data_IF_446492547735
#
_entry.id   IF_446492547735
#
_cell.length_a   1.000
_cell.length_b   1.000
_cell.length_c   1.000
_cell.angle_alpha   90.00
_cell.angle_beta   90.00
_cell.angle_gamma   90.00
#
_symmetry.space_group_name_H-M   'P 1'
#
loop_
_entity.id
_entity.type
_entity.pdbx_description
1 polymer ?
#
# COMPACT_ATOMS: atom_id res chain seq x y z
N UNK A 1 8.45 8.97 22.81
CA UNK A 1 7.54 9.97 21.96
C UNK A 1 6.04 9.11 21.30
N UNK A 2 4.89 9.52 21.54
CA UNK A 2 3.67 8.93 21.28
C UNK A 2 3.38 8.91 19.76
N UNK A 3 3.33 7.95 19.20
CA UNK A 3 3.35 7.54 17.28
C UNK A 3 1.96 8.20 17.17
N UNK A 4 1.89 9.05 16.18
CA UNK A 4 0.70 10.03 15.49
C UNK A 4 0.56 10.06 14.11
N UNK A 5 -0.37 10.06 13.83
CA UNK A 5 -0.86 10.67 12.34
C UNK A 5 -0.18 11.92 12.28
N UNK A 6 0.20 12.26 10.89
CA UNK A 6 1.00 13.31 10.41
C UNK A 6 -0.11 13.47 9.55
N UNK A 7 -0.59 13.00 8.26
CA UNK A 7 -1.27 13.55 7.38
C UNK A 7 -2.10 12.18 6.76
N UNK A 8 -3.36 12.64 6.58
CA UNK A 8 -3.87 11.53 5.18
C UNK A 8 -4.16 11.88 4.28
N UNK A 9 -4.01 11.40 2.45
CA UNK A 9 -4.47 11.39 2.08
C UNK A 9 -5.31 10.15 0.69
N UNK A 10 -6.22 10.41 0.43
CA UNK A 10 -6.63 9.48 -1.12
C UNK A 10 -6.30 10.27 -2.54
N UNK A 11 -6.55 9.12 -3.03
CA UNK A 11 -6.04 9.49 -4.88
C UNK A 11 -6.90 8.59 -5.69
N UNK A 12 -8.45 9.89 -5.65
CA UNK A 12 -9.11 8.91 -6.29
C UNK A 12 -9.45 8.34 -7.77
N UNK A 13 -8.07 9.03 -8.63
CA UNK A 13 -7.40 8.44 -9.89
C UNK A 13 -6.47 7.38 -9.39
N UNK A 14 -5.77 6.60 -10.32
CA UNK A 14 -4.94 5.98 -10.54
C UNK A 14 -3.93 6.56 -11.23
N UNK A 15 -2.78 7.11 -10.62
CA UNK A 15 -1.46 7.90 -11.03
C UNK A 15 -1.65 9.27 -10.96
N UNK A 16 -2.96 9.87 -10.52
CA UNK A 16 -2.50 11.24 -10.54
C UNK A 16 -2.90 11.72 -9.16
N UNK A 17 -3.47 13.13 -8.67
CA UNK A 17 -3.08 14.06 -7.90
C UNK A 17 -3.24 13.55 -5.98
N UNK A 18 -2.54 13.44 -5.11
CA UNK A 18 -3.62 13.37 -3.93
C UNK A 18 -4.29 14.37 -3.20
N UNK A 19 -5.11 14.16 -2.86
CA UNK A 19 -6.60 14.70 -1.63
C UNK A 19 -6.08 14.36 -0.50
N UNK A 20 -6.09 15.78 0.37
CA UNK A 20 -5.71 15.84 1.87
C UNK A 20 -6.88 15.91 2.23
N UNK A 21 -6.85 15.00 3.43
CA UNK A 21 -8.46 14.76 4.32
C UNK A 21 -7.25 14.67 5.77
N UNK A 22 -8.36 16.06 6.53
CA UNK A 22 -8.31 15.86 7.92
C UNK A 22 -9.03 14.53 8.66
N UNK A 23 -9.30 13.81 8.33
CA UNK A 23 -10.39 12.77 8.70
C UNK A 23 -10.87 12.10 8.45
N UNK A 24 -11.01 10.54 8.10
CA UNK A 24 -11.87 9.59 7.17
C UNK A 24 -12.56 8.34 7.91
N UNK A 25 -13.73 8.17 7.65
CA UNK A 25 -14.24 6.76 8.53
C UNK A 25 -13.68 5.57 7.60
N UNK A 26 -12.79 4.78 8.21
CA UNK A 26 -12.66 3.44 7.68
C UNK A 26 -14.15 2.21 7.71
N UNK A 27 -13.34 1.37 7.03
CA UNK A 27 -14.75 0.18 6.87
C UNK A 27 -14.06 -0.99 6.80
N UNK A 28 -14.04 -2.02 7.01
CA UNK A 28 -13.61 -3.69 7.14
C UNK A 28 -13.38 -4.35 5.83
N UNK A 29 -12.41 -4.64 5.61
CA UNK A 29 -11.99 -4.80 4.16
C UNK A 29 -12.12 -4.31 3.22
N UNK A 30 -12.09 -2.46 3.18
CA UNK A 30 -11.89 -1.80 2.59
C UNK A 30 -10.48 -0.65 2.69
N UNK A 31 -10.19 0.10 1.60
CA UNK A 31 -9.55 0.83 1.42
C UNK A 31 -10.14 2.41 1.85
N UNK A 32 -9.66 3.39 2.12
CA UNK A 32 -9.98 4.47 2.01
C UNK A 32 -11.42 5.06 0.66
N UNK A 33 -12.22 5.53 1.36
CA UNK A 33 -13.33 6.17 0.78
C UNK A 33 -12.94 6.40 -0.27
N UNK A 34 -13.07 6.38 -1.63
CA UNK A 34 -12.64 6.96 -2.65
C UNK A 34 -11.20 6.63 -3.45
N UNK A 35 -10.44 5.62 -2.57
CA UNK A 35 -9.41 5.45 -3.22
C UNK A 35 -8.80 4.52 -4.15
N UNK A 36 -8.77 5.15 -5.22
CA UNK A 36 -8.26 4.61 -6.67
C UNK A 36 -9.47 3.92 -7.07
N UNK A 37 -10.41 4.59 -6.77
CA UNK A 37 -11.92 4.35 -7.70
C UNK A 37 -11.91 4.46 -9.17
N UNK A 38 -10.76 5.28 -9.80
CA UNK A 38 -11.38 5.10 -11.07
C UNK A 38 -9.57 4.94 -11.17
N UNK A 39 -9.57 4.61 -12.81
CA UNK A 39 -8.60 4.29 -13.22
C UNK A 39 -8.64 5.15 -15.24
N UNK A 40 -7.89 4.95 -15.81
CA UNK A 40 -7.46 5.42 -17.13
C UNK A 40 -6.86 4.82 -18.00
N UNK A 41 -7.23 3.85 -18.38
CA UNK A 41 -7.07 2.50 -19.28
C UNK A 41 -6.47 2.73 -20.72
N UNK A 42 -5.67 2.09 -21.11
CA UNK A 42 -4.63 2.54 -22.33
C UNK A 42 -5.73 1.32 -23.63
N UNK A 43 -5.88 2.17 -24.71
CA UNK A 43 -6.82 1.52 -25.79
C UNK A 43 -6.83 -0.31 -25.96
N UNK A 44 -5.73 -0.57 -25.50
CA UNK A 44 -5.43 -2.04 -25.93
C UNK A 44 -5.68 -3.07 -24.53
N UNK A 45 -6.09 -2.15 -23.20
CA UNK A 45 -6.81 -2.39 -21.90
C UNK A 45 -8.11 -3.33 -22.32
N UNK A 46 -8.03 -4.89 -21.74
CA UNK A 46 -9.34 -5.43 -21.69
C UNK A 46 -9.65 -5.37 -20.30
N UNK A 47 -10.84 -4.72 -20.08
CA UNK A 47 -11.28 -3.85 -18.56
C UNK A 47 -12.78 -4.65 -18.46
N UNK A 48 -13.60 -5.74 -17.86
CA UNK A 48 -14.62 -5.67 -17.36
C UNK A 48 -15.14 -5.49 -16.24
N UNK A 49 -16.09 -4.05 -16.08
CA UNK A 49 -16.37 -3.59 -14.82
C UNK A 49 -17.62 -4.58 -14.46
N UNK A 50 -18.08 -5.64 -15.05
CA UNK A 50 -19.28 -6.82 -14.18
C UNK A 50 -18.36 -7.57 -13.61
N UNK A 51 -16.84 -8.06 -13.87
CA UNK A 51 -16.12 -8.93 -13.12
C UNK A 51 -14.73 -8.52 -13.35
N UNK A 52 -14.43 -7.49 -12.30
CA UNK A 52 -13.89 -6.64 -12.43
C UNK A 52 -11.82 -7.73 -11.82
N UNK A 53 -11.06 -7.58 -12.62
CA UNK A 53 -9.80 -8.48 -12.02
C UNK A 53 -8.56 -7.63 -11.99
N UNK A 54 -7.79 -7.53 -11.23
CA UNK A 54 -6.70 -7.04 -10.81
C UNK A 54 -6.02 -7.09 -12.40
N UNK A 55 -5.47 -5.92 -12.60
CA UNK A 55 -4.65 -5.53 -13.82
C UNK A 55 -3.36 -4.58 -13.48
N UNK A 56 -2.12 -5.51 -14.03
CA UNK A 56 -0.70 -4.99 -14.17
C UNK A 56 -0.89 -2.90 -14.21
N UNK A 57 -0.42 -2.03 -13.61
CA UNK A 57 -0.56 -0.76 -13.43
C UNK A 57 -0.40 -0.27 -15.04
N UNK A 58 0.70 -1.07 -15.96
CA UNK A 58 1.40 -0.90 -17.27
C UNK A 58 -0.35 -0.62 -18.07
N UNK A 59 -1.62 -1.46 -17.82
CA UNK A 59 -2.38 -1.36 -18.33
C UNK A 59 -3.23 -0.02 -18.61
N UNK A 60 -2.96 1.05 -18.00
CA UNK A 60 -3.31 2.24 -17.05
C UNK A 60 -2.27 3.19 -17.71
N UNK A 61 -3.50 4.89 -17.46
CA UNK A 61 -1.80 5.28 -17.63
C UNK A 61 -1.12 5.78 -16.00
N UNK A 62 -0.03 5.73 -15.96
CA UNK A 62 0.64 6.08 -14.36
C UNK A 62 1.85 6.74 -14.13
N UNK A 63 2.36 7.05 -13.32
CA UNK A 63 3.10 8.18 -13.23
C UNK A 63 4.46 7.58 -13.45
N UNK A 64 4.96 6.17 -13.13
CA UNK A 64 6.03 5.49 -13.72
C UNK A 64 6.69 5.83 -15.24
N UNK A 65 5.90 5.95 -15.46
CA UNK A 65 5.99 6.46 -17.40
C UNK A 65 5.74 7.96 -17.82
N UNK A 66 4.54 8.22 -17.66
CA UNK A 66 4.16 9.29 -17.57
C UNK A 66 4.51 10.77 -16.55
N UNK A 67 5.19 11.14 -16.82
CA UNK A 67 5.82 11.72 -15.03
C UNK A 67 5.04 13.57 -15.53
N UNK A 68 4.70 13.21 -16.70
CA UNK A 68 3.61 14.97 -17.00
C UNK A 68 2.69 14.75 -16.25
N UNK A 69 2.31 13.48 -16.04
CA UNK A 69 0.91 13.47 -15.12
C UNK A 69 1.42 14.50 -13.36
N UNK A 70 2.43 14.65 -13.26
CA UNK A 70 2.54 15.21 -11.95
C UNK A 70 2.18 17.08 -11.99
N UNK A 71 1.93 17.14 -13.46
CA UNK A 71 1.94 18.82 -13.49
C UNK A 71 0.56 19.02 -13.23
N UNK A 72 -0.09 17.63 -13.30
CA UNK A 72 -1.81 18.40 -12.89
C UNK A 72 -2.25 18.29 -11.77
N UNK A 73 -3.30 19.15 -10.66
CA UNK A 73 -4.06 19.11 -9.83
C UNK A 73 -4.95 18.73 -10.31
N UNK A 74 -5.45 17.41 -9.38
CA UNK A 74 -7.08 17.16 -9.56
C UNK A 74 -7.47 16.99 -8.02
N UNK A 75 -9.10 16.76 -8.30
CA UNK A 75 -10.00 16.60 -7.34
C UNK A 75 -11.65 16.29 -7.50
N UNK A 76 -11.71 15.17 -7.05
CA UNK A 76 -12.96 14.63 -7.16
C UNK A 76 -13.59 15.08 -6.15
N UNK A 77 -14.58 15.90 -6.33
CA UNK A 77 -16.25 15.95 -6.04
C UNK A 77 -17.09 14.57 -5.51
N UNK A 78 -17.06 14.20 -4.47
CA UNK A 78 -17.59 12.84 -4.19
C UNK A 78 -19.13 13.30 -4.55
N UNK A 79 -20.26 14.56 -4.14
CA UNK A 79 -21.02 14.74 -3.61
C UNK A 79 -21.90 14.69 -5.14
N UNK A 80 -21.00 15.62 -6.19
CA UNK A 80 -21.29 15.66 -7.49
C UNK A 80 -20.96 15.40 -8.41
N UNK A 81 -20.07 14.12 -8.15
CA UNK A 81 -18.83 13.18 -9.21
C UNK A 81 -18.46 14.08 -9.97
N UNK A 82 -18.02 15.42 -9.90
CA UNK A 82 -17.22 16.34 -11.05
C UNK A 82 -15.87 15.82 -10.45
N UNK A 83 -15.15 15.49 -11.63
CA UNK A 83 -13.32 15.56 -11.53
C UNK A 83 -12.90 16.67 -11.87
N UNK A 84 -12.24 17.84 -11.32
CA UNK A 84 -11.89 19.26 -11.71
C UNK A 84 -9.93 18.75 -12.05
N UNK A 85 -9.75 19.17 -13.20
CA UNK A 85 -8.06 18.74 -13.89
C UNK A 85 -8.32 19.89 -13.95
N UNK A 86 -6.82 20.81 -12.65
CA UNK A 86 -6.10 22.01 -12.71
C UNK A 86 -5.03 22.02 -13.20
N UNK A 87 -4.03 23.46 -14.19
CA UNK A 87 -2.42 23.13 -14.00
C UNK A 87 -2.25 24.43 -13.44
N UNK A 88 -1.19 24.95 -12.47
CA UNK A 88 -1.26 25.82 -11.80
C UNK A 88 -2.26 27.11 -11.36
N UNK A 89 -2.87 26.46 -11.22
CA UNK A 89 -4.38 26.95 -10.57
C UNK A 89 -5.22 27.49 -11.81
N UNK A 90 -4.68 27.25 -12.48
CA UNK A 90 -5.71 27.60 -13.81
C UNK A 90 -6.42 26.15 -14.16
N UNK A 91 -8.16 25.82 -13.92
CA UNK A 91 -8.80 24.99 -14.57
C UNK A 91 -8.67 24.58 -15.56
N UNK A 92 -8.18 23.47 -16.04
CA UNK A 92 -8.49 22.85 -17.43
C UNK A 92 -9.47 22.07 -17.93
N UNK A 93 -9.95 21.14 -16.97
CA UNK A 93 -10.92 20.80 -17.35
C UNK A 93 -11.98 20.05 -16.11
N UNK A 94 -13.69 20.39 -16.27
CA UNK A 94 -14.51 19.72 -15.11
C UNK A 94 -14.86 18.74 -15.89
N UNK A 95 -15.00 17.33 -15.88
CA UNK A 95 -16.01 16.07 -15.97
C UNK A 95 -16.58 15.41 -15.12
N UNK A 96 -17.84 15.59 -15.49
CA UNK A 96 -18.67 14.40 -14.54
C UNK A 96 -18.52 13.34 -14.83
N UNK A 97 -17.99 12.32 -13.69
CA UNK A 97 -17.71 10.77 -13.74
C UNK A 97 -18.27 9.75 -13.69
N UNK A 98 -20.08 10.33 -13.13
CA UNK A 98 -21.18 9.22 -13.47
C UNK A 98 -21.61 9.03 -14.27
N UNK A 99 -21.31 10.18 -15.49
CA UNK A 99 -21.85 9.78 -16.76
C UNK A 99 -20.84 9.65 -17.91
N UNK A 100 -21.22 8.72 -19.01
CA UNK A 100 -20.63 8.20 -20.10
C UNK A 100 -19.65 9.46 -21.00
N UNK A 101 -20.46 10.47 -20.95
CA UNK A 101 -19.83 11.78 -21.67
C UNK A 101 -18.59 12.37 -20.97
N UNK A 102 -19.05 12.58 -19.54
CA UNK A 102 -17.96 13.27 -18.86
C UNK A 102 -16.70 12.15 -18.65
N UNK A 103 -16.89 11.07 -18.40
CA UNK A 103 -15.84 9.71 -19.30
C UNK A 103 -15.05 9.97 -19.88
N UNK A 104 -15.61 10.51 -21.39
CA UNK A 104 -15.07 10.75 -22.40
C UNK A 104 -13.86 11.66 -22.96
N UNK A 105 -14.79 12.83 -22.48
CA UNK A 105 -14.55 14.49 -22.37
C UNK A 105 -13.11 14.00 -21.63
N UNK A 106 -13.27 13.84 -20.21
CA UNK A 106 -11.82 13.07 -19.39
C UNK A 106 -10.94 12.46 -20.16
N UNK A 107 -11.19 11.44 -20.76
CA UNK A 107 -10.21 10.52 -21.20
C UNK A 107 -9.63 11.21 -22.65
N UNK A 108 -10.65 12.14 -23.40
CA UNK A 108 -9.50 12.65 -24.05
C UNK A 108 -8.89 13.79 -24.13
N UNK A 109 -9.26 14.69 -22.65
CA UNK A 109 -8.22 15.44 -22.32
C UNK A 109 -6.71 14.89 -21.99
N UNK A 110 -6.87 13.30 -21.34
CA UNK A 110 -5.17 12.84 -20.85
C UNK A 110 -4.94 12.37 -22.20
N UNK A 111 -5.44 11.70 -23.25
CA UNK A 111 -4.93 11.62 -24.50
C UNK A 111 -4.67 13.29 -24.99
N UNK A 112 -4.60 13.93 -25.26
CA UNK A 112 -4.27 15.17 -26.42
C UNK A 112 -3.28 15.61 -25.06
N UNK A 113 -3.86 15.36 -23.36
CA UNK A 113 -2.24 16.40 -22.60
C UNK A 113 -1.05 14.99 -22.97
N UNK A 114 -1.39 13.62 -22.95
CA UNK A 114 0.02 13.03 -22.93
C UNK A 114 0.79 12.72 -24.23
N UNK A 115 -0.65 12.96 -25.78
CA UNK A 115 0.17 12.41 -27.12
C UNK A 115 0.39 11.42 -27.20
N UNK A 116 1.49 11.56 -27.74
CA UNK A 116 2.44 9.97 -28.57
C UNK A 116 2.78 9.37 -27.69
N UNK A 117 2.80 9.84 -25.85
CA UNK A 117 3.03 8.73 -25.20
C UNK A 117 2.22 7.77 -24.74
N UNK A 118 1.01 8.14 -25.45
CA UNK A 118 -0.08 6.74 -25.10
C UNK A 118 -0.52 6.41 -26.63
N UNK A 119 -0.86 5.30 -26.48
CA UNK A 119 -1.16 4.70 -27.87
C UNK A 119 -3.01 4.49 -27.75
N UNK A 120 -3.60 4.34 -29.24
CA UNK A 120 -5.48 4.39 -28.97
C UNK A 120 -5.85 5.28 -28.12
N UNK A 121 -7.02 4.96 -28.24
CA UNK A 121 -8.21 5.89 -27.66
C UNK A 121 -8.45 5.43 -25.89
N UNK A 122 -7.80 6.66 -24.91
CA UNK A 122 -7.84 6.22 -23.85
C UNK A 122 -9.10 6.09 -23.22
N UNK A 123 -10.10 5.31 -22.03
CA UNK A 123 -10.83 5.52 -21.50
C UNK A 123 -10.49 5.19 -20.01
N UNK A 124 -11.99 5.78 -19.04
CA UNK A 124 -12.18 5.99 -17.79
C UNK A 124 -12.66 5.05 -17.64
N UNK A 125 -11.98 4.08 -16.55
CA UNK A 125 -12.94 2.60 -15.90
C UNK A 125 -12.83 3.03 -14.41
N UNK A 126 -14.10 1.91 -14.07
CA UNK A 126 -14.68 2.06 -13.00
C UNK A 126 -14.96 0.58 -12.52
N UNK A 127 -15.67 -0.04 -11.44
CA UNK A 127 -16.29 -1.13 -11.04
C UNK A 127 -16.59 -0.88 -9.73
N UNK A 128 -17.81 -1.30 -9.30
CA UNK A 128 -18.48 -1.07 -7.99
C UNK A 128 -17.27 -2.54 -7.16
N UNK A 129 -16.83 -1.77 -5.84
CA UNK A 129 -16.48 -2.43 -4.98
C UNK A 129 -15.03 -3.25 -5.39
N UNK A 130 -14.23 -2.20 -6.51
CA UNK A 130 -12.69 -2.66 -6.92
C UNK A 130 -11.89 -1.04 -6.71
N UNK A 131 -10.53 -1.67 -6.25
CA UNK A 131 -9.81 -0.27 -6.42
C UNK A 131 -8.77 -0.67 -7.51
N UNK A 132 -8.13 0.83 -8.25
CA UNK A 132 -7.32 0.37 -9.16
C UNK A 132 -5.99 0.23 -8.12
N UNK A 133 -5.73 -0.37 -7.42
CA UNK A 133 -4.67 -0.26 -6.38
C UNK A 133 -3.50 -1.12 -6.83
N UNK A 134 -2.09 -0.27 -6.94
CA UNK A 134 -1.09 -1.38 -7.19
C UNK A 134 -0.51 -2.83 -6.49
N UNK A 135 -1.37 -2.93 -5.18
CA UNK A 135 -0.95 -3.94 -4.51
C UNK A 135 -1.78 -5.19 -4.53
N UNK A 136 -1.10 -5.97 -5.16
CA UNK A 136 -1.43 -7.31 -5.12
C UNK A 136 -2.16 -7.81 -4.30
N UNK A 137 -3.18 -8.89 -4.40
CA UNK A 137 -3.60 -9.45 -3.51
C UNK A 137 -3.16 -10.82 -3.21
N UNK A 138 -2.39 -11.18 -2.55
CA UNK A 138 -1.54 -12.33 -1.53
C UNK A 138 -2.80 -13.65 -1.84
N UNK A 139 -2.22 -14.63 -1.82
CA UNK A 139 -2.42 -16.35 -1.83
C UNK A 139 -3.07 -16.12 -0.22
N UNK A 140 -4.48 -16.63 -0.17
CA UNK A 140 -5.35 -16.64 1.19
C UNK A 140 -5.56 -14.95 1.80
N UNK A 141 -5.27 -13.95 1.15
CA UNK A 141 -6.07 -12.42 1.76
C UNK A 141 -7.51 -12.68 1.49
N UNK A 142 -8.23 -12.25 2.30
CA UNK A 142 -9.68 -11.95 2.57
C UNK A 142 -10.04 -10.57 1.41
N UNK A 143 -8.78 -9.95 1.17
CA UNK A 143 -9.16 -9.03 0.48
C UNK A 143 -7.97 -8.20 0.10
N UNK A 144 -7.92 -7.96 -1.21
CA UNK A 144 -6.95 -7.21 -2.05
C UNK A 144 -7.12 -5.07 -1.46
N UNK A 145 -7.93 -4.39 -0.86
CA UNK A 145 -7.55 -3.16 -0.53
C UNK A 145 -7.41 -2.76 0.63
N UNK A 146 -6.23 -1.97 0.53
CA UNK A 146 -5.31 -2.08 1.67
C UNK A 146 -4.94 -0.51 1.83
N UNK A 147 -5.00 0.04 3.25
CA UNK A 147 -4.32 1.26 3.39
C UNK A 147 -2.94 0.91 3.95
N UNK A 148 -2.34 2.22 3.07
CA UNK A 148 -0.70 2.01 3.03
C UNK A 148 -0.53 3.23 4.03
N UNK A 149 1.22 2.86 4.72
CA UNK A 149 1.20 3.67 5.79
C UNK A 149 2.59 4.05 5.64
N UNK A 150 3.11 5.31 5.93
CA UNK A 150 4.50 5.39 5.81
C UNK A 150 5.12 6.10 6.94
N UNK A 151 5.73 6.19 7.95
CA UNK A 151 6.48 6.98 8.75
C UNK A 151 7.74 8.06 8.10
N UNK A 152 7.14 8.89 8.99
CA UNK A 152 7.92 9.40 8.62
C UNK A 152 9.75 10.05 8.74
N UNK A 153 9.65 9.14 10.32
CA UNK A 153 11.26 8.84 10.44
C UNK A 153 11.77 8.05 9.59
N UNK A 154 11.26 7.22 8.73
CA UNK A 154 11.84 6.35 7.70
C UNK A 154 12.23 7.23 6.40
N UNK A 155 11.51 8.26 6.01
CA UNK A 155 11.97 8.93 4.86
C UNK A 155 12.74 9.87 5.06
N UNK A 156 13.09 10.64 6.78
CA UNK A 156 14.37 11.54 7.11
C UNK A 156 15.55 10.36 7.30
N UNK A 157 15.56 9.04 7.25
CA UNK A 157 16.44 8.00 7.10
C UNK A 157 16.60 8.26 6.07
N UNK A 158 15.93 8.13 4.84
CA UNK A 158 15.99 8.30 3.81
C UNK A 158 16.66 9.53 3.34
N UNK A 159 16.40 10.90 3.57
CA UNK A 159 17.01 11.89 3.08
C UNK A 159 18.14 12.50 4.01
N UNK A 160 18.92 11.38 4.52
CA UNK A 160 19.70 11.67 5.39
C UNK A 160 21.23 10.92 4.51
N UNK A 161 20.83 9.51 4.21
CA UNK A 161 21.34 8.90 3.17
C UNK A 161 21.39 9.16 2.02
N UNK A 162 20.88 9.90 1.15
CA UNK A 162 20.45 11.06 0.29
C UNK A 162 21.05 12.57 0.29
N UNK A 163 21.35 13.16 1.00
CA UNK A 163 21.53 14.34 1.52
C UNK A 163 21.07 15.24 0.62
N UNK A 164 19.66 15.11 0.88
CA UNK A 164 18.43 16.18 -0.11
C UNK A 164 17.32 15.60 0.66
N UNK A 165 16.43 16.90 0.59
CA UNK A 165 15.24 16.39 1.05
C UNK A 165 14.05 15.79 0.10
N UNK A 166 13.13 14.99 0.27
CA UNK A 166 12.36 14.23 -0.40
C UNK A 166 11.28 14.63 0.09
N UNK A 167 10.12 14.81 -0.50
CA UNK A 167 8.71 15.03 -0.44
C UNK A 167 7.89 13.74 -0.21
N UNK A 168 7.04 13.45 0.63
CA UNK A 168 6.02 12.25 1.06
C UNK A 168 5.63 12.26 -0.04
N UNK A 169 4.98 12.80 -0.59
CA UNK A 169 3.97 12.81 -1.38
C UNK A 169 4.62 11.78 -2.61
N UNK A 170 6.20 11.65 -2.98
CA UNK A 170 6.10 11.02 -4.03
C UNK A 170 6.50 9.40 -3.41
N UNK A 171 5.99 9.08 -2.50
CA UNK A 171 5.17 7.56 -1.96
C UNK A 171 3.68 7.53 -2.14
N UNK A 172 3.35 8.42 -2.66
CA UNK A 172 2.05 8.13 -2.55
C UNK A 172 0.83 7.37 -1.91
N UNK A 173 1.35 7.30 -0.39
CA UNK A 173 0.60 6.81 0.83
C UNK A 173 -0.57 7.44 1.08
N UNK A 174 -1.52 6.54 2.03
CA UNK A 174 -2.64 7.21 2.33
C UNK A 174 -2.33 7.60 3.81
N UNK A 175 -1.22 7.10 4.83
CA UNK A 175 -1.62 7.41 5.91
C UNK A 175 0.24 7.88 6.14
N UNK A 176 0.88 9.23 6.84
CA UNK A 176 2.28 9.18 6.94
C UNK A 176 1.74 9.46 8.45
N UNK A 177 2.44 8.91 9.47
CA UNK A 177 2.70 8.98 10.71
C UNK A 177 4.28 9.69 11.22
N UNK A 178 4.04 9.91 12.64
CA UNK A 178 5.89 10.20 13.05
C UNK A 178 5.11 9.76 14.52
N UNK A 179 7.14 9.85 14.78
CA UNK A 179 7.21 9.37 16.24
C UNK A 179 7.55 8.03 17.11
N UNK A 180 7.50 7.40 15.55
CA UNK A 180 8.03 5.64 15.54
C UNK A 180 9.73 5.73 14.83
N UNK A 181 10.43 4.64 15.64
CA UNK A 181 12.03 4.58 15.19
C UNK A 181 11.59 4.41 13.59
N UNK A 182 12.78 5.01 12.97
CA UNK A 182 13.23 4.51 11.30
C UNK A 182 12.75 2.72 10.98
N UNK A 183 12.21 2.79 10.36
CA UNK A 183 12.24 1.43 9.52
C UNK A 183 10.96 0.54 10.64
N UNK A 184 10.46 0.67 11.76
CA UNK A 184 9.79 -0.34 13.00
C UNK A 184 8.44 -0.09 12.18
N UNK A 185 8.18 -0.07 11.43
CA UNK A 185 6.49 0.18 9.96
C UNK A 185 6.80 -1.55 9.75
N UNK A 186 7.66 -2.02 9.36
CA UNK A 186 8.14 -3.13 8.55
C UNK A 186 8.31 -4.13 10.05
N UNK A 187 8.72 -4.09 10.86
CA UNK A 187 8.43 -5.08 12.45
C UNK A 187 7.13 -5.43 12.48
N UNK A 188 5.87 -4.43 12.11
CA UNK A 188 4.93 -4.88 12.53
C UNK A 188 3.94 -5.92 11.42
N UNK A 189 4.85 -6.24 10.64
CA UNK A 189 3.91 -7.14 9.61
C UNK A 189 3.64 -8.37 10.74
N UNK A 190 2.15 -8.86 9.93
CA UNK A 190 1.69 -9.59 10.49
C UNK A 190 1.01 -9.36 12.03
N UNK A 191 1.43 -8.62 12.93
CA UNK A 191 0.80 -7.88 13.63
C UNK A 191 -0.53 -7.12 13.59
N UNK A 192 -1.08 -6.83 14.52
CA UNK A 192 -2.52 -5.65 14.68
C UNK A 192 -1.82 -4.35 15.23
N UNK A 193 -2.13 -3.11 14.17
CA UNK A 193 -2.41 -1.69 14.90
C UNK A 193 -3.50 -0.99 15.08
N UNK A 194 -3.52 -0.18 16.62
CA UNK A 194 -4.44 0.78 16.29
C UNK A 194 -4.49 1.81 15.40
N UNK A 195 -5.25 2.62 15.07
CA UNK A 195 -5.14 3.80 14.51
C UNK A 195 -6.01 4.29 14.47
N UNK A 196 -6.28 5.48 15.47
CA UNK A 196 -7.26 6.05 15.63
C UNK A 196 -8.34 5.11 16.31
N UNK A 197 -10.05 5.48 16.05
CA UNK A 197 -10.81 4.19 16.68
C UNK A 197 -10.69 3.13 15.94
N UNK A 198 -9.68 2.96 14.98
CA UNK A 198 -9.52 1.45 13.70
C UNK A 198 -8.60 0.58 14.16
N UNK A 199 -8.80 -0.51 13.91
CA UNK A 199 -7.94 -1.24 14.10
C UNK A 199 -7.40 -1.98 12.85
N UNK A 200 -6.09 -1.93 12.15
CA UNK A 200 -6.12 -2.76 11.35
C UNK A 200 -4.64 -3.54 11.16
N UNK A 201 -4.55 -5.07 10.37
CA UNK A 201 -3.69 -5.75 10.32
C UNK A 201 -2.67 -5.35 9.04
N UNK A 202 -1.21 -5.38 9.55
CA UNK A 202 0.09 -5.29 8.82
C UNK A 202 0.00 -6.34 7.77
N UNK A 203 0.04 -5.90 6.50
CA UNK A 203 -0.06 -7.21 5.71
C UNK A 203 1.51 -7.56 4.97
N UNK A 204 2.09 -6.58 4.42
CA UNK A 204 3.29 -6.48 3.99
C UNK A 204 4.29 -5.35 3.36
N UNK A 205 5.14 -5.05 3.24
CA UNK A 205 5.89 -4.22 2.60
C UNK A 205 5.48 -3.43 1.74
N UNK A 206 5.46 -2.30 1.49
CA UNK A 206 5.78 -1.60 -0.04
C UNK A 206 6.63 -1.46 -0.61
N UNK A 207 6.80 -2.25 -1.84
CA UNK A 207 8.04 -2.36 -2.79
C UNK A 207 7.61 -0.27 -3.80
N UNK A 208 8.37 -0.05 -3.52
CA UNK A 208 9.07 1.15 -4.87
C UNK A 208 9.39 0.96 -6.00
N UNK A 209 9.08 1.90 -6.90
CA UNK A 209 8.95 1.78 -8.14
C UNK A 209 9.17 3.22 -8.85
N UNK A 210 9.80 3.38 -10.14
CA UNK A 210 10.24 4.48 -10.35
C UNK A 210 9.60 5.68 -10.53
N UNK A 211 8.28 5.26 -9.95
CA UNK A 211 6.96 6.31 -9.77
C UNK A 211 7.76 7.32 -8.96
N UNK A 212 8.26 7.25 -7.97
CA UNK A 212 8.59 7.56 -6.45
C UNK A 212 10.30 8.61 -6.86
N UNK A 213 10.21 8.62 -8.40
CA UNK A 213 11.74 9.15 -8.90
C UNK A 213 10.86 10.51 -9.73
N UNK A 214 9.70 10.95 -9.78
CA UNK A 214 8.81 12.02 -10.06
C UNK A 214 8.89 13.26 -8.98
N UNK A 215 8.80 14.38 -9.26
CA UNK A 215 8.92 15.18 -8.20
C UNK A 215 7.47 15.47 -8.19
N UNK A 216 6.45 15.89 -7.20
CA UNK A 216 5.43 15.76 -7.57
C UNK A 216 4.86 17.22 -7.84
N UNK A 217 5.87 18.21 -7.67
CA UNK A 217 5.61 19.51 -7.78
C UNK A 217 6.52 19.89 -9.29
N UNK A 218 7.32 19.35 -9.81
CA UNK A 218 8.06 20.01 -10.82
C UNK A 218 7.63 18.94 -11.78
N UNK A 219 7.31 17.80 -11.75
CA UNK A 219 6.90 16.66 -12.30
C UNK A 219 8.10 16.46 -12.77
N UNK A 220 9.44 16.54 -12.50
CA UNK A 220 10.44 15.97 -13.25
C UNK A 220 11.38 14.80 -12.54
N UNK A 221 11.96 13.86 -13.20
CA UNK A 221 12.82 12.94 -12.48
C UNK A 221 14.08 13.48 -12.17
N UNK A 222 13.76 13.67 -10.45
CA UNK A 222 15.40 14.57 -9.88
C UNK A 222 15.74 13.22 -8.82
N UNK A 223 15.08 12.20 -8.67
CA UNK A 223 15.68 11.13 -7.63
C UNK A 223 15.79 10.33 -7.91
N UNK A 224 16.79 9.64 -7.97
CA UNK A 224 16.73 7.84 -7.87
C UNK A 224 16.26 7.18 -6.60
N UNK A 225 15.13 7.29 -5.98
CA UNK A 225 14.83 6.69 -4.49
C UNK A 225 14.97 4.99 -4.28
N UNK A 226 14.87 4.30 -5.76
CA UNK A 226 14.58 3.02 -5.76
C UNK A 226 16.39 2.62 -5.43
N UNK A 227 16.95 3.22 -6.28
CA UNK A 227 18.71 2.90 -6.23
C UNK A 227 18.90 3.23 -4.77
N UNK A 228 19.10 4.62 -3.95
CA UNK A 228 19.44 4.97 -3.07
C UNK A 228 18.85 3.96 -1.61
N UNK A 229 17.55 3.35 -2.07
CA UNK A 229 16.89 2.71 -0.72
C UNK A 229 17.68 1.41 -0.66
N UNK A 230 18.04 0.52 -2.09
CA UNK A 230 19.18 -0.17 -1.99
C UNK A 230 20.53 -0.34 -1.83
N UNK A 231 21.03 1.15 -2.02
CA UNK A 231 22.56 1.03 -1.56
C UNK A 231 22.76 1.61 -0.38
N UNK A 232 21.40 2.18 0.97
CA UNK A 232 21.18 2.62 1.62
C UNK A 232 21.11 1.35 2.64
N UNK A 233 20.11 0.91 2.52
CA UNK A 233 19.51 0.18 3.33
C UNK A 233 18.91 -1.28 3.20
N UNK A 234 19.67 -2.10 2.05
CA UNK A 234 19.89 -3.48 1.19
C UNK A 234 18.21 -4.28 1.04
N UNK A 235 17.29 -2.64 0.48
CA UNK A 235 15.91 -3.35 0.27
C UNK A 235 15.22 -1.70 -0.40
N UNK A 236 14.49 -1.92 -1.56
CA UNK A 236 13.67 -1.37 -2.18
C UNK A 236 12.32 -0.46 -1.33
N UNK A 237 11.73 -0.97 -0.08
CA UNK A 237 10.85 -0.48 0.33
C UNK A 237 10.86 0.69 1.24
N UNK A 238 9.38 1.12 1.40
CA UNK A 238 8.97 2.24 1.81
C UNK A 238 7.87 1.68 2.52
N UNK A 239 7.47 1.94 3.72
CA UNK A 239 6.08 1.85 4.45
C UNK A 239 5.98 0.44 4.38
N UNK A 240 4.23 0.43 4.81
CA UNK A 240 3.44 -0.84 4.71
C UNK A 240 2.07 -0.79 4.24
N UNK A 241 1.46 -1.87 4.08
CA UNK A 241 0.14 -2.36 3.64
C UNK A 241 -0.30 -3.09 4.98
N UNK A 242 -1.78 -2.31 4.99
CA UNK A 242 -2.66 -3.02 6.31
C UNK A 242 -3.94 -2.99 5.75
N UNK A 243 -4.35 -4.20 6.16
CA UNK A 243 -6.08 -4.19 5.93
C UNK A 243 -6.79 -3.95 7.34
N UNK A 244 -8.00 -3.28 6.87
CA UNK A 244 -8.81 -3.03 8.20
C UNK A 244 -9.57 -3.95 8.71
N UNK A 245 -9.20 -4.48 10.14
CA UNK A 245 -9.67 -5.64 10.47
C UNK A 245 -11.30 -4.82 11.20
N UNK A 246 -11.14 -3.77 11.93
CA UNK A 246 -12.60 -3.19 12.70
C UNK A 246 -12.36 -1.57 12.43
N UNK A 247 -13.50 -1.07 11.17
CA UNK A 247 -14.08 0.04 11.09
C UNK A 247 -13.59 1.13 12.11
N UNK A 248 -13.58 2.38 11.62
CA UNK A 248 -13.57 4.09 12.67
C UNK A 248 -13.22 4.73 12.11
N UNK A 249 -13.46 5.86 12.72
CA UNK A 249 -12.88 7.26 12.20
C UNK A 249 -11.55 7.21 12.93
N UNK A 250 -10.37 7.68 11.52
CA UNK A 250 -9.53 8.23 11.56
C UNK A 250 -9.26 9.73 11.55
N UNK A 251 -8.35 10.14 12.42
CA UNK A 251 -7.87 11.50 12.20
C UNK A 251 -6.43 12.09 12.26
N UNK A 252 -5.80 13.50 11.67
CA UNK A 252 -4.80 13.76 11.93
C UNK A 252 -4.66 13.97 13.12
N UNK A 253 -3.63 13.75 13.91
CA UNK A 253 -3.09 13.63 15.54
C UNK A 253 -3.73 12.40 16.36
N UNK A 254 -4.17 11.81 15.78
CA UNK A 254 -4.72 10.54 15.85
C UNK A 254 -3.08 9.34 16.63
N UNK A 255 -3.28 8.98 17.85
CA UNK A 255 -2.39 8.25 18.04
C UNK A 255 -2.75 6.61 17.09
N UNK A 256 -0.91 6.25 16.96
CA UNK A 256 -1.07 5.13 16.43
C UNK A 256 -0.49 4.26 17.10
N UNK A 257 -0.99 2.69 17.32
CA UNK A 257 -0.32 1.63 18.58
C UNK A 257 -0.12 0.49 17.93
N UNK A 258 1.44 -0.08 17.55
CA UNK A 258 1.58 -1.46 17.30
C UNK A 258 1.13 -2.17 18.60
N UNK A 259 0.42 -3.30 18.40
CA UNK A 259 0.32 -4.26 19.74
C UNK A 259 1.21 -4.88 19.74
N UNK A 260 2.39 -5.44 20.24
CA UNK A 260 3.41 -6.23 20.53
C UNK A 260 2.76 -7.24 20.59
N UNK A 261 3.18 -8.17 19.83
CA UNK A 261 2.50 -9.86 19.70
C UNK A 261 3.37 -10.30 20.98
N UNK A 262 2.58 -10.33 21.88
CA UNK A 262 3.25 -11.34 23.26
C UNK A 262 3.65 -12.93 22.68
N UNK A 263 4.79 -13.03 22.53
CA UNK A 263 5.76 -14.35 21.72
C UNK A 263 5.27 -15.50 22.74
N UNK A 264 4.22 -16.09 22.69
CA UNK A 264 3.67 -16.84 23.60
C UNK A 264 4.33 -18.19 23.54
N UNK A 265 5.87 -18.15 22.77
CA UNK A 265 6.60 -19.46 22.64
C UNK A 265 7.86 -19.52 23.67
N UNK A 266 7.81 -18.39 24.93
CA UNK A 266 8.27 -18.65 26.28
C UNK A 266 7.39 -18.95 27.46
N UNK A 267 6.86 -19.79 27.42
CA UNK A 267 6.01 -19.92 28.52
C UNK A 267 5.82 -21.20 28.70
N UNK A 268 6.99 -22.23 28.80
CA UNK A 268 6.54 -24.01 29.50
C UNK A 268 7.83 -24.62 29.35
N UNK A 269 8.72 -24.18 30.15
CA UNK A 269 9.77 -25.36 31.00
C UNK A 269 9.79 -24.75 32.27
N UNK A 270 9.00 -25.44 33.30
CA UNK A 270 9.61 -25.26 35.11
C UNK A 270 8.36 -25.73 35.49
N UNK A 271 8.83 -27.02 35.91
CA UNK A 271 8.47 -27.70 37.14
C UNK A 271 8.82 -28.91 36.98
N UNK A 272 10.26 -29.34 37.34
CA UNK A 272 10.49 -30.94 37.34
C UNK A 272 9.78 -31.12 39.24
N UNK A 273 8.79 -32.33 38.94
CA UNK A 273 8.81 -33.06 39.97
C UNK A 273 9.29 -33.83 40.21
N UNK A 274 10.21 -33.84 41.15
CA UNK A 274 11.19 -34.93 42.19
C UNK A 274 9.95 -35.78 42.62
N UNK A 275 9.68 -37.23 41.84
CA UNK A 275 9.71 -38.14 42.53
C UNK A 275 10.48 -39.71 42.86
N UNK A 276 10.84 -39.72 44.00
CA UNK A 276 11.29 -41.00 44.32
C UNK A 276 11.64 -42.51 43.83
N UNK A 277 13.16 -42.36 43.43
CA UNK A 277 13.63 -44.03 43.67
C UNK A 277 12.21 -45.44 43.82
N UNK A 278 12.23 -46.20 43.05
CA UNK A 278 12.26 -47.86 44.36
C UNK A 278 12.45 -48.69 43.27
N UNK A 279 13.60 -49.58 43.19
CA UNK A 279 14.20 -50.68 43.22
C UNK A 279 13.04 -52.38 43.09
N UNK A 280 13.77 -52.80 41.81
CA UNK A 280 13.11 -54.20 41.68
C UNK A 280 13.58 -54.28 40.14
N UNK A 281 14.67 -54.95 39.86
CA UNK A 281 15.41 -56.59 39.98
C UNK A 281 14.58 -57.10 38.37
N UNK A 282 15.60 -57.81 37.67
CA UNK A 282 15.26 -59.36 37.02
C UNK A 282 15.10 -58.97 36.27
N UNK A 283 15.77 -59.58 34.95
CA UNK A 283 15.44 -61.09 34.11
C UNK A 283 15.63 -60.40 32.70
N UNK A 284 16.76 -61.05 32.15
CA UNK A 284 17.10 -62.12 30.87
C UNK A 284 16.83 -61.26 29.62
N UNK A 285 17.25 -61.48 28.69
CA UNK A 285 18.00 -62.35 27.64
C UNK A 285 17.17 -62.49 26.21
N UNK A 286 18.23 -62.86 25.46
CA UNK A 286 18.36 -62.87 23.76
C UNK A 286 17.85 -62.05 22.51
N UNK A 287 19.21 -61.98 22.05
CA UNK A 287 19.01 -61.58 20.91
C UNK A 287 19.03 -63.35 19.91
N UNK A 288 18.88 -63.25 18.42
CA UNK A 288 19.98 -62.19 17.37
C UNK A 288 18.87 -62.50 16.22
N UNK A 289 19.50 -61.76 15.09
CA UNK A 289 19.37 -62.26 13.68
C UNK A 289 18.80 -61.31 12.99
N UNK A 290 19.91 -60.77 11.92
CA UNK A 290 19.76 -60.45 10.35
C UNK A 290 18.97 -61.37 9.64
N UNK A 291 18.82 -60.29 8.29
CA UNK A 291 18.47 -60.29 7.04
C UNK A 291 18.71 -59.57 6.41
N UNK A 292 19.67 -59.27 5.03
CA UNK A 292 19.50 -58.91 4.23
C UNK A 292 18.74 -59.48 2.85
N UNK A 293 18.79 -58.43 2.07
CA UNK A 293 18.43 -58.66 0.48
C UNK A 293 17.57 -57.63 0.26
N UNK A 294 18.19 -56.61 -0.61
CA UNK A 294 18.50 -56.62 -2.30
C UNK A 294 17.50 -56.59 -2.90
N UNK A 295 16.66 -55.49 -3.78
CA UNK A 295 17.04 -55.71 -5.28
C UNK A 295 15.68 -55.06 -6.37
N UNK A 296 15.36 -54.40 -6.82
CA UNK A 296 15.78 -53.78 -7.97
C UNK A 296 15.11 -52.31 -8.48
#
# INVERSE_FOLDING_TARGET
MVTTVSAIYRYPVKGLSAEKMDRVTLMPGECLPHDRRFAIALGSTRFDPQHPEWLSKTHFIMLMRDEKLAQLQTQFDVESGVLTIAQNDRILLRGQMSEPEGCRVVAKFFADFLGDAVKGPLRVVEAAGHAFADARRKPNATTDKYVSLINCTSIAALETAMGVPIAPLRFRANVYFDGASEWSEHHWIGSEITLGAARLRVISPITRCAATQVNPVTAKRDLDIVAALERAFSHINMGVYAEVMAGGEIAVGDALNACQTVDRTRGGLGEARTLETRQGDSGADQRPTRAKLSGR
#
